data_IF_150418623073
#
_entry.id   IF_150418623073
#
_cell.length_a   1.000
_cell.length_b   1.000
_cell.length_c   1.000
_cell.angle_alpha   90.00
_cell.angle_beta   90.00
_cell.angle_gamma   90.00
#
_symmetry.space_group_name_H-M   'P 1'
#
loop_
_entity.id
_entity.type
_entity.pdbx_description
1 polymer ?
#
# COMPACT_ATOMS: atom_id res chain seq x y z
N UNK A 1 -14.43 -7.81 8.08
CA UNK A 1 -15.26 -6.49 7.40
C UNK A 1 -15.73 -5.49 8.18
N UNK A 2 -15.50 -4.50 8.23
CA UNK A 2 -16.25 -3.17 9.44
C UNK A 2 -17.26 -2.68 8.57
N UNK A 3 -18.51 -2.39 9.08
CA UNK A 3 -19.24 -1.17 8.35
C UNK A 3 -18.55 0.25 7.86
N UNK A 4 -19.33 0.56 7.30
CA UNK A 4 -18.81 2.68 6.56
C UNK A 4 -18.55 2.81 7.62
N UNK A 5 -19.22 2.82 8.96
CA UNK A 5 -18.85 3.82 10.20
C UNK A 5 -18.70 3.16 11.13
N UNK A 6 -17.14 2.69 11.44
CA UNK A 6 -16.82 1.57 12.16
C UNK A 6 -16.73 2.38 13.81
N UNK A 7 -17.03 1.76 14.63
CA UNK A 7 -16.47 2.21 15.80
C UNK A 7 -15.43 1.54 16.42
N UNK A 8 -14.31 2.65 17.26
CA UNK A 8 -13.48 1.98 17.90
C UNK A 8 -12.84 0.63 18.45
N UNK A 9 -13.63 -0.39 19.18
CA UNK A 9 -13.53 -1.00 19.08
C UNK A 9 -13.46 -2.42 17.88
N UNK A 10 -14.40 -2.17 17.24
CA UNK A 10 -14.43 -2.90 15.34
C UNK A 10 -13.32 -2.71 15.18
N UNK A 11 -12.12 -1.65 15.12
CA UNK A 11 -11.53 -1.24 14.29
C UNK A 11 -10.39 -1.81 15.10
N UNK A 12 -10.19 -1.98 16.29
CA UNK A 12 -9.42 -2.17 16.97
C UNK A 12 -9.12 -4.12 17.02
N UNK A 13 -10.30 -4.48 16.98
CA UNK A 13 -10.49 -5.76 16.64
C UNK A 13 -9.76 -6.33 15.23
N UNK A 14 -10.02 -5.63 14.48
CA UNK A 14 -9.85 -6.10 12.77
C UNK A 14 -8.07 -5.70 12.73
N UNK A 15 -7.70 -4.55 13.04
CA UNK A 15 -6.49 -4.16 13.11
C UNK A 15 -5.59 -4.63 14.02
N UNK A 16 -5.66 -4.75 15.26
CA UNK A 16 -4.80 -5.18 16.35
C UNK A 16 -4.64 -6.63 16.85
N UNK A 17 -6.29 -7.18 16.84
CA UNK A 17 -6.51 -8.37 17.37
C UNK A 17 -6.33 -9.50 16.03
N UNK A 18 -6.95 -9.02 15.21
CA UNK A 18 -7.49 -10.10 14.37
C UNK A 18 -6.06 -9.89 12.98
N UNK A 19 -5.13 -8.58 13.11
CA UNK A 19 -3.67 -8.76 12.27
C UNK A 19 -4.27 -8.46 10.80
N UNK A 20 -5.45 -8.04 10.19
CA UNK A 20 -6.06 -7.89 9.25
C UNK A 20 -5.17 -6.35 8.62
N UNK A 21 -5.14 -6.78 7.23
CA UNK A 21 -4.87 -5.26 6.39
C UNK A 21 -5.36 -5.59 5.14
N UNK A 22 -5.73 -4.68 4.12
CA UNK A 22 -6.64 -4.14 2.92
C UNK A 22 -5.85 -5.37 2.35
N UNK A 23 -6.57 -6.30 1.64
CA UNK A 23 -6.20 -7.41 0.60
C UNK A 23 -5.74 -6.63 -0.53
N UNK A 24 -4.44 -7.62 -0.97
CA UNK A 24 -3.79 -6.85 -2.39
C UNK A 24 -4.53 -7.62 -3.75
N UNK A 25 -4.98 -7.39 -4.52
CA UNK A 25 -5.62 -8.00 -5.39
C UNK A 25 -4.53 -8.60 -6.37
N UNK A 26 -4.64 -9.86 -6.74
CA UNK A 26 -3.16 -10.27 -7.44
C UNK A 26 -2.69 -10.07 -8.59
N UNK A 27 -3.42 -9.08 -9.47
CA UNK A 27 -3.33 -8.03 -10.10
C UNK A 27 -2.36 -7.12 -9.81
N UNK A 28 -2.19 -6.70 -9.12
CA UNK A 28 -1.17 -5.91 -8.09
C UNK A 28 -0.12 -5.97 -8.78
N UNK A 29 0.08 -7.17 -8.53
CA UNK A 29 1.54 -7.97 -8.90
C UNK A 29 2.05 -8.14 -10.32
N UNK A 30 1.31 -7.90 -10.99
CA UNK A 30 1.43 -8.08 -12.80
C UNK A 30 2.03 -7.25 -13.11
N UNK A 31 1.83 -5.65 -12.93
CA UNK A 31 2.62 -4.49 -13.17
C UNK A 31 3.79 -4.50 -12.07
N UNK A 32 5.21 -3.83 -12.56
CA UNK A 32 5.84 -3.63 -11.58
C UNK A 32 6.12 -2.04 -10.91
N UNK A 33 4.93 -1.00 -11.21
CA UNK A 33 5.42 -0.07 -10.85
C UNK A 33 4.22 -0.13 -9.44
N UNK A 34 2.88 -1.18 -9.45
CA UNK A 34 2.19 -1.54 -8.99
C UNK A 34 2.59 -2.72 -7.80
N UNK A 35 3.51 -3.18 -8.06
CA UNK A 35 3.91 -4.30 -6.77
C UNK A 35 5.10 -3.38 -6.46
N UNK A 36 5.25 -2.49 -6.65
CA UNK A 36 6.64 -1.67 -5.94
C UNK A 36 5.24 -0.46 -5.00
N UNK A 37 4.52 -0.17 -5.46
CA UNK A 37 3.85 0.77 -4.82
C UNK A 37 3.23 -0.90 -3.54
N UNK A 38 2.34 -2.07 -4.14
CA UNK A 38 2.21 -2.66 -3.22
C UNK A 38 2.99 -2.93 -2.18
N UNK A 39 4.18 -3.09 -2.78
CA UNK A 39 5.51 -3.20 -1.59
C UNK A 39 5.40 -2.36 -0.59
N UNK A 40 5.18 -1.02 -0.27
CA UNK A 40 5.56 0.10 0.48
C UNK A 40 4.50 0.02 1.04
N UNK A 41 3.29 -0.06 0.93
CA UNK A 41 2.02 -0.01 1.65
C UNK A 41 1.83 -1.29 2.39
N UNK A 42 2.13 -2.25 2.05
CA UNK A 42 2.78 -3.55 3.28
C UNK A 42 3.60 -3.01 4.28
N UNK A 43 4.76 -2.33 3.71
CA UNK A 43 5.85 -1.93 5.03
C UNK A 43 5.68 -0.98 5.58
N UNK A 44 4.53 -0.10 5.73
CA UNK A 44 3.75 1.25 6.02
C UNK A 44 2.81 0.21 7.47
N UNK A 45 2.26 -0.54 7.00
CA UNK A 45 1.40 -1.62 7.85
C UNK A 45 1.49 -2.09 8.57
N UNK A 46 3.43 -2.15 8.77
CA UNK A 46 3.55 -3.74 9.93
C UNK A 46 3.29 -3.40 11.10
N UNK A 47 2.97 -4.59 11.88
CA UNK A 47 2.38 -4.10 13.22
C UNK A 47 3.52 -3.50 14.21
N UNK A 48 4.62 -4.08 13.89
CA UNK A 48 6.25 -3.12 14.83
C UNK A 48 6.41 -1.73 14.07
N UNK A 49 6.25 -0.26 15.13
CA UNK A 49 6.47 0.78 14.49
C UNK A 49 7.59 0.51 13.89
N UNK A 50 8.61 0.64 14.50
CA UNK A 50 10.11 0.99 14.18
C UNK A 50 10.37 0.28 12.92
N UNK A 51 9.49 -0.94 12.29
CA UNK A 51 9.73 -1.44 10.83
C UNK A 51 8.95 -0.82 10.20
N UNK A 52 8.24 0.21 10.33
CA UNK A 52 7.75 1.06 9.45
C UNK A 52 8.43 1.79 8.71
N UNK A 53 8.45 2.23 7.86
CA UNK A 53 9.21 3.37 6.52
C UNK A 53 8.51 4.70 7.06
N UNK A 54 9.65 5.13 6.88
CA UNK A 54 9.79 6.72 7.49
C UNK A 54 9.13 7.12 5.69
N UNK A 55 8.14 8.76 5.98
CA UNK A 55 7.96 9.59 4.93
C UNK A 55 8.82 9.41 3.96
N UNK A 56 10.36 10.02 4.57
CA UNK A 56 11.25 10.08 3.53
C UNK A 56 11.69 8.90 2.87
N UNK A 57 11.52 8.31 3.72
CA UNK A 57 11.97 6.55 2.77
C UNK A 57 11.03 6.15 1.59
N UNK A 58 9.49 6.87 2.20
CA UNK A 58 8.28 6.22 1.08
C UNK A 58 8.74 7.10 -0.25
N UNK A 59 9.07 8.39 0.22
CA UNK A 59 9.05 9.46 -1.21
C UNK A 59 10.46 9.31 -1.82
N UNK A 60 11.49 9.15 -1.13
CA UNK A 60 12.13 8.37 -2.17
C UNK A 60 12.31 7.58 -2.86
N UNK A 61 11.60 6.28 -2.56
CA UNK A 61 11.68 5.27 -3.78
C UNK A 61 10.28 5.25 -4.49
N UNK A 62 8.98 6.41 -4.25
CA UNK A 62 8.20 6.80 -5.36
C UNK A 62 9.25 7.42 -6.23
N UNK A 63 10.29 8.60 -5.90
CA UNK A 63 10.90 9.49 -6.53
C UNK A 63 11.45 8.57 -7.28
N UNK A 64 12.29 7.66 -7.07
CA UNK A 64 13.13 6.54 -7.96
C UNK A 64 12.40 5.88 -9.01
N UNK A 65 11.18 5.43 -8.44
CA UNK A 65 10.07 4.17 -9.44
C UNK A 65 9.93 5.21 -10.65
N UNK A 66 9.37 6.85 -10.61
CA UNK A 66 9.44 7.65 -11.21
C UNK A 66 10.52 7.88 -12.58
N UNK A 67 11.36 7.74 -11.80
CA UNK A 67 12.74 7.90 -13.03
C UNK A 67 12.92 6.07 -13.59
N UNK A 68 13.12 5.25 -12.56
CA UNK A 68 13.19 4.24 -13.98
C UNK A 68 12.46 3.37 -14.80
N UNK A 69 10.90 4.79 -14.77
CA UNK A 69 10.26 4.00 -15.66
C UNK A 69 10.22 5.22 -16.81
N UNK A 70 10.30 5.08 -17.57
CA UNK A 70 10.00 5.91 -19.10
C UNK A 70 8.23 5.79 -19.36
N UNK A 71 7.75 5.08 -18.10
CA UNK A 71 6.03 5.03 -19.00
C UNK A 71 5.40 6.12 -19.20
N UNK A 72 5.48 6.69 -20.47
CA UNK A 72 4.15 7.77 -20.09
C UNK A 72 2.99 7.58 -19.12
N UNK A 73 2.72 8.75 -18.53
CA UNK A 73 1.62 8.78 -17.16
C UNK A 73 0.33 8.36 -18.04
N UNK A 74 0.37 8.24 -19.41
CA UNK A 74 -1.04 8.33 -20.18
C UNK A 74 -1.79 7.16 -20.17
N UNK A 75 -0.86 5.79 -19.98
CA UNK A 75 -1.59 4.40 -19.89
C UNK A 75 -2.01 4.15 -18.80
N UNK A 76 -1.75 4.59 -17.53
CA UNK A 76 -2.90 4.32 -16.34
C UNK A 76 -4.38 4.91 -16.25
N UNK A 77 -4.60 5.46 -17.58
CA UNK A 77 -6.03 5.87 -17.53
C UNK A 77 -6.71 5.65 -18.41
N UNK A 78 -6.34 4.29 -18.93
CA UNK A 78 -6.96 3.31 -19.95
C UNK A 78 -7.32 2.23 -19.19
N UNK A 79 -6.93 2.03 -17.73
CA UNK A 79 -8.02 0.50 -17.46
C UNK A 79 -8.62 1.03 -16.18
N UNK A 80 -9.11 2.26 -15.82
CA UNK A 80 -10.57 2.43 -15.17
C UNK A 80 -11.75 2.98 -16.01
#
# INVERSE_FOLDING_TARGET
MVPSDPSFEEMKKVVCVDKQRPCMHNRLHSHPILSSITKIMKECWFQSPPARLTALRVRKTLSKLDQDHDYPTEKLKMDL
#
